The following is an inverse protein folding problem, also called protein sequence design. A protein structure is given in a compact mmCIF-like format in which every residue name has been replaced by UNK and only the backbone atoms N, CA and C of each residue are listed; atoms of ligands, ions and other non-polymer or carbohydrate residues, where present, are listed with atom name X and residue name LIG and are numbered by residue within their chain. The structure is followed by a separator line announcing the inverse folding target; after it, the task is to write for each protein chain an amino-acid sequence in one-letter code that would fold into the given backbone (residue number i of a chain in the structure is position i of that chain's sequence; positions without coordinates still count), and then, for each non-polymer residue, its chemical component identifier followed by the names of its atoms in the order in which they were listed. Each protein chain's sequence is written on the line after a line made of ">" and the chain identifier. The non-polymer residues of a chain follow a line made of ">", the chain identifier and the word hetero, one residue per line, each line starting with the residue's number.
data_IF_753803788860
#
_entry.id   IF_753803788860
#
_cell.length_a   1.000
_cell.length_b   1.000
_cell.length_c   1.000
_cell.angle_alpha   90.00
_cell.angle_beta   90.00
_cell.angle_gamma   90.00
#
_symmetry.space_group_name_H-M   'P 1'
#
loop_
_entity.id
_entity.type
_entity.pdbx_description
1 polymer ?
#
# COMPACT_ATOMS: atom_id res chain seq x y z
N UNK A 1 8.45 3.13 -20.39
CA UNK A 1 9.03 1.55 -19.86
C UNK A 1 8.27 1.73 -18.21
N UNK A 2 8.27 0.42 -17.76
CA UNK A 2 7.77 -0.34 -16.55
C UNK A 2 8.97 0.37 -15.24
N UNK A 3 8.66 1.18 -13.95
CA UNK A 3 9.11 1.73 -13.36
C UNK A 3 8.89 1.41 -12.06
N UNK A 4 8.83 1.66 -10.96
CA UNK A 4 9.25 1.51 -9.63
C UNK A 4 9.49 3.10 -9.15
N UNK A 5 8.55 3.88 -8.15
CA UNK A 5 8.85 4.77 -7.46
C UNK A 5 8.42 4.21 -6.14
N UNK A 6 9.26 4.93 -4.64
CA UNK A 6 8.95 5.01 -3.46
C UNK A 6 8.94 6.50 -3.09
N UNK A 7 8.05 6.68 -2.05
CA UNK A 7 7.93 7.52 -1.30
C UNK A 7 6.65 7.67 -0.26
N UNK A 8 7.18 9.02 0.61
CA UNK A 8 5.50 8.84 1.31
C UNK A 8 4.81 9.39 0.37
N UNK A 9 3.22 9.35 0.97
CA UNK A 9 1.95 9.04 0.29
C UNK A 9 1.73 10.93 -0.02
N UNK A 10 2.44 11.68 0.69
CA UNK A 10 2.16 13.40 0.58
C UNK A 10 3.57 14.00 -0.63
N UNK A 11 4.64 12.90 -0.28
CA UNK A 11 5.61 13.07 -1.87
C UNK A 11 5.30 12.72 -3.00
N UNK A 12 4.15 11.88 -3.21
CA UNK A 12 3.59 11.26 -4.63
C UNK A 12 2.94 12.87 -4.97
N UNK A 13 3.18 12.50 -6.84
CA UNK A 13 2.47 13.42 -7.66
C UNK A 13 1.07 12.93 -6.79
N UNK A 14 0.09 13.91 -7.61
CA UNK A 14 -1.22 13.83 -6.95
C UNK A 14 -2.00 12.70 -8.35
N UNK A 15 -1.47 12.72 -9.46
CA UNK A 15 -2.15 11.62 -10.46
C UNK A 15 -1.81 10.50 -9.78
N UNK A 16 -0.54 10.27 -9.13
CA UNK A 16 0.09 8.65 -8.62
C UNK A 16 -0.67 8.47 -7.41
N UNK A 17 -0.91 9.48 -6.62
CA UNK A 17 -1.84 9.10 -5.28
C UNK A 17 -3.31 8.78 -5.52
N UNK A 18 -4.07 9.27 -6.74
CA UNK A 18 -5.19 8.95 -6.89
C UNK A 18 -5.25 7.60 -7.70
N UNK A 19 -4.41 7.50 -8.85
CA UNK A 19 -4.13 5.96 -9.13
C UNK A 19 -3.73 4.64 -8.57
N UNK A 20 -3.27 5.29 -7.52
CA UNK A 20 -2.85 4.33 -6.33
C UNK A 20 -3.79 3.96 -5.46
N UNK A 21 -4.48 4.57 -5.00
CA UNK A 21 -5.80 4.57 -4.16
C UNK A 21 -6.97 3.79 -5.13
N UNK A 22 -7.14 4.23 -6.54
CA UNK A 22 -7.98 3.04 -7.35
C UNK A 22 -7.71 2.15 -7.28
N UNK A 23 -6.34 1.88 -7.52
CA UNK A 23 -5.34 0.21 -8.06
C UNK A 23 -6.24 -0.33 -6.52
N UNK A 24 -5.47 0.20 -5.19
CA UNK A 24 -6.04 -0.32 -4.47
C UNK A 24 -7.33 -0.85 -3.93
N UNK A 25 -8.41 0.20 -4.42
CA UNK A 25 -9.76 -0.37 -4.13
C UNK A 25 -10.30 -1.24 -4.89
N UNK A 26 -9.37 -1.56 -6.16
CA UNK A 26 -10.28 -2.29 -7.26
C UNK A 26 -9.56 -3.80 -7.10
N UNK A 27 -8.48 -3.54 -5.88
CA UNK A 27 -8.02 -4.79 -5.89
C UNK A 27 -8.61 -5.65 -4.63
N UNK A 28 -8.60 -4.36 -3.00
CA UNK A 28 -8.75 -4.78 -1.92
C UNK A 28 -10.20 -5.35 -1.52
N UNK A 29 -11.11 -4.28 -2.11
CA UNK A 29 -12.65 -3.96 -2.71
C UNK A 29 -13.38 -4.57 -3.42
N UNK A 30 -13.16 -4.91 -4.63
CA UNK A 30 -13.55 -5.62 -6.20
C UNK A 30 -13.21 -6.63 -5.93
N UNK A 31 -11.70 -6.85 -6.20
CA UNK A 31 -11.53 -8.26 -6.30
C UNK A 31 -11.42 -9.31 -5.30
N UNK A 32 -11.42 -8.96 -3.98
CA UNK A 32 -11.14 -9.38 -2.54
C UNK A 32 -12.20 -9.22 -1.53
N UNK A 33 -13.10 -8.42 -1.65
CA UNK A 33 -14.48 -8.39 -1.35
C UNK A 33 -14.22 -8.06 -0.16
N UNK A 34 -13.16 -6.40 0.81
CA UNK A 34 -12.99 -6.31 1.73
C UNK A 34 -14.03 -5.07 1.55
N UNK A 35 -14.84 -5.37 2.98
CA UNK A 35 -15.56 -3.98 2.79
C UNK A 35 -14.88 -2.62 3.84
N UNK A 36 -15.27 -1.99 3.32
CA UNK A 36 -14.93 -0.50 4.10
C UNK A 36 -15.22 -0.38 4.96
N UNK A 37 -15.10 0.68 6.11
CA UNK A 37 -15.60 1.09 7.42
C UNK A 37 -16.42 2.08 7.35
N UNK A 38 -16.01 2.78 6.12
CA UNK A 38 -16.86 3.92 5.60
C UNK A 38 -17.37 3.89 4.35
N UNK A 39 -18.27 3.66 3.45
CA UNK A 39 -19.10 3.25 2.61
C UNK A 39 -19.55 4.43 2.16
N UNK A 40 -18.75 5.72 2.33
CA UNK A 40 -19.29 7.14 2.09
C UNK A 40 -19.25 7.10 0.33
N UNK A 41 -19.82 8.28 0.16
CA UNK A 41 -20.29 8.10 -2.04
C UNK A 41 -18.62 8.91 -1.83
N UNK A 42 -17.98 8.77 -1.99
CA UNK A 42 -16.67 9.87 -2.53
C UNK A 42 -15.77 8.98 -3.30
N UNK A 43 -15.43 9.27 -4.54
CA UNK A 43 -14.44 8.55 -5.03
C UNK A 43 -13.49 6.93 -4.92
N UNK A 44 -13.71 5.95 -5.20
CA UNK A 44 -13.62 5.09 -4.87
C UNK A 44 -11.61 4.48 -4.92
N UNK A 45 -11.62 5.23 -3.41
CA UNK A 45 -10.17 5.36 -3.02
C UNK A 45 -10.27 4.36 -1.75
N UNK A 46 -8.87 3.05 -1.56
CA UNK A 46 -8.50 2.78 -0.68
C UNK A 46 -7.35 3.52 -0.11
N UNK A 47 -8.16 3.75 1.19
CA UNK A 47 -6.67 4.17 2.41
C UNK A 47 -7.15 3.76 3.43
N UNK A 48 -6.69 3.76 4.42
CA UNK A 48 -6.52 3.16 5.87
C UNK A 48 -5.90 4.01 6.86
N UNK A 49 -5.99 3.66 7.99
CA UNK A 49 -5.32 4.48 9.69
C UNK A 49 -3.46 4.62 9.04
N UNK A 50 -3.43 3.42 8.39
CA UNK A 50 -1.56 3.07 8.63
C UNK A 50 -1.28 3.77 6.77
N UNK A 51 -1.81 4.82 6.22
CA UNK A 51 -1.26 5.69 4.85
C UNK A 51 -1.22 6.87 5.84
N UNK A 52 -0.44 7.40 6.76
CA UNK A 52 -0.20 8.29 7.42
C UNK A 52 1.23 8.77 6.85
N UNK A 53 1.60 9.87 7.29
CA UNK A 53 2.89 10.36 7.08
C UNK A 53 4.71 9.74 7.41
N UNK A 54 4.61 8.81 8.28
CA UNK A 54 5.96 8.05 8.12
C UNK A 54 5.95 6.96 7.18
N UNK A 55 4.93 6.40 6.60
CA UNK A 55 4.63 5.32 5.83
C UNK A 55 5.22 5.82 4.52
N UNK A 56 5.85 4.36 3.75
CA UNK A 56 6.18 4.51 2.57
C UNK A 56 5.47 3.74 1.69
N UNK A 57 5.39 4.39 0.83
CA UNK A 57 4.44 3.38 -0.71
C UNK A 57 5.64 3.10 -1.56
N UNK A 58 5.25 2.14 -2.03
CA UNK A 58 6.35 1.85 -2.92
C UNK A 58 5.22 1.45 -4.73
N UNK A 59 4.98 1.89 -5.44
CA UNK A 59 4.26 1.98 -6.42
C UNK A 59 4.84 1.20 -7.99
N UNK A 60 4.61 0.19 -8.39
CA UNK A 60 5.20 -0.12 -9.76
C UNK A 60 4.01 0.47 -10.60
N UNK A 61 4.71 0.73 -11.40
CA UNK A 61 4.45 1.49 -13.36
C UNK A 61 4.22 0.87 -14.30
N UNK A 62 3.21 0.33 -15.18
CA UNK A 62 3.48 -0.14 -16.44
C UNK A 62 3.46 0.42 -17.12
N UNK A 63 3.06 -0.29 -18.68
CA UNK A 63 2.91 0.85 -19.54
C UNK A 63 2.30 2.06 -18.98
N UNK A 64 2.30 3.22 -20.12
CA UNK A 64 1.46 4.51 -19.64
C UNK A 64 1.49 5.15 -18.66
N UNK A 65 2.87 4.78 -18.13
CA UNK A 65 2.92 5.36 -16.55
C UNK A 65 1.42 4.72 -15.10
N UNK A 66 0.71 3.79 -15.33
CA UNK A 66 -0.40 3.71 -15.34
C UNK A 66 -0.04 2.60 -13.90
N UNK A 67 -0.58 2.99 -12.33
CA UNK A 67 -0.20 2.18 -11.34
C UNK A 67 -0.93 0.58 -11.90
N UNK A 68 0.32 -0.59 -11.66
CA UNK A 68 0.26 -1.76 -11.76
C UNK A 68 0.52 -2.66 -10.77
N UNK A 69 0.79 -2.22 -9.68
CA UNK A 69 1.29 -2.95 -8.61
C UNK A 69 1.25 -1.70 -7.17
N UNK A 70 1.52 -2.14 -5.92
CA UNK A 70 1.85 -1.60 -4.77
C UNK A 70 2.14 -2.58 -3.69
N UNK A 71 3.18 -1.68 -2.98
CA UNK A 71 3.39 -2.14 -1.17
C UNK A 71 3.66 -1.14 -0.57
N UNK A 72 3.17 -1.30 0.45
CA UNK A 72 3.58 0.09 1.47
C UNK A 72 4.92 -0.75 2.45
N UNK A 73 5.54 0.16 3.33
CA UNK A 73 6.56 -0.13 4.31
C UNK A 73 6.30 0.51 5.27
N UNK A 74 5.55 0.26 6.45
CA UNK A 74 5.64 0.64 8.10
C UNK A 74 6.25 0.67 8.35
N UNK A 75 6.74 1.78 9.53
CA UNK A 75 8.35 1.71 10.75
C UNK A 75 7.73 0.73 11.24
N UNK A 76 9.16 0.17 11.74
CA UNK A 76 8.88 -0.58 12.91
C UNK A 76 9.28 0.05 14.22
N UNK A 77 9.51 1.21 14.06
CA UNK A 77 10.00 1.92 15.08
C UNK A 77 8.51 3.02 15.46
N UNK A 78 8.04 3.23 16.59
CA UNK A 78 7.33 4.64 16.75
C UNK A 78 5.61 3.68 17.28
N UNK A 79 4.44 4.07 16.93
CA UNK A 79 3.04 4.07 16.88
C UNK A 79 2.65 2.16 16.78
N UNK A 80 3.59 1.87 15.86
CA UNK A 80 3.23 0.95 15.17
C UNK A 80 3.80 -0.70 15.46
N UNK A 81 4.51 -0.35 16.21
CA UNK A 81 5.21 -0.74 17.68
C UNK A 81 4.19 -1.76 18.53
N UNK A 82 3.00 -1.20 18.59
CA UNK A 82 2.33 -1.66 19.84
C UNK A 82 1.49 -2.61 19.58
N UNK A 83 1.58 -3.96 20.10
CA UNK A 83 1.37 -5.36 20.29
C UNK A 83 -0.50 -5.64 19.41
N UNK A 84 -1.29 -4.85 19.92
CA UNK A 84 -2.76 -4.70 18.95
C UNK A 84 -2.68 -4.56 17.55
N UNK A 85 -1.63 -3.16 17.24
CA UNK A 85 -1.49 -2.50 16.16
C UNK A 85 -0.79 -4.20 14.82
N UNK A 86 0.30 -5.10 15.71
CA UNK A 86 0.55 -5.67 15.33
C UNK A 86 0.12 -6.98 14.42
N UNK A 87 -1.23 -7.43 15.49
CA UNK A 87 -2.16 -8.88 14.83
C UNK A 87 -2.84 -7.62 14.01
N UNK A 88 -3.23 -6.32 13.07
CA UNK A 88 -3.56 -5.74 12.01
C UNK A 88 -2.91 -5.76 11.15
N UNK A 89 -1.91 -5.56 11.52
CA UNK A 89 -0.70 -5.52 10.17
C UNK A 89 -0.69 -7.28 9.72
N UNK A 90 -0.87 -7.86 10.45
CA UNK A 90 -0.61 -9.55 10.31
C UNK A 90 -1.80 -10.28 9.00
N UNK A 91 -3.03 -8.69 9.56
CA UNK A 91 -3.92 -9.58 8.44
C UNK A 91 -4.14 -9.25 7.50
N UNK A 92 -3.82 -7.77 7.30
CA UNK A 92 -3.85 -7.11 5.90
C UNK A 92 -2.76 -7.84 5.13
N UNK A 93 -1.60 -8.21 5.61
CA UNK A 93 -0.83 -9.14 4.95
C UNK A 93 -1.14 -10.29 4.37
N UNK A 94 -2.04 -11.13 5.39
CA UNK A 94 -2.38 -12.62 4.54
C UNK A 94 -3.46 -12.60 3.37
N UNK A 95 -4.28 -11.61 3.16
CA UNK A 95 -4.68 -11.35 2.04
C UNK A 95 -4.79 -10.51 0.46
N UNK A 96 -3.44 -10.39 0.47
CA UNK A 96 -2.58 -9.57 -0.58
C UNK A 96 -2.48 -11.01 -1.17
N UNK A 97 -3.19 -11.06 -2.66
CA UNK A 97 -2.30 -11.71 -3.38
C UNK A 97 -1.15 -11.67 -4.07
N UNK A 98 -0.19 -12.38 -3.35
CA UNK A 98 1.29 -12.30 -3.44
C UNK A 98 1.71 -11.70 -4.28
N UNK A 99 2.02 -10.00 -4.34
CA UNK A 99 3.04 -9.45 -5.37
C UNK A 99 4.14 -9.69 -5.36
N UNK A 100 4.23 -10.55 -7.42
CA UNK A 100 5.65 -11.36 -7.31
C UNK A 100 6.47 -9.77 -7.67
N UNK A 101 6.97 -9.46 -6.43
CA UNK A 101 8.14 -8.49 -6.16
C UNK A 101 8.52 -9.02 -4.85
N UNK A 102 9.87 -9.92 -5.44
CA UNK A 102 10.59 -10.93 -3.93
C UNK A 102 11.09 -9.70 -2.92
N UNK A 103 10.29 -9.69 -1.83
CA UNK A 103 11.04 -9.02 -0.58
C UNK A 103 10.05 -9.70 0.82
N UNK A 104 9.79 -10.25 0.89
CA UNK A 104 9.78 -11.31 1.98
C UNK A 104 10.72 -11.49 3.30
N UNK A 105 11.29 -10.07 3.67
CA UNK A 105 12.17 -9.96 5.02
C UNK A 105 12.61 -8.71 4.27
N UNK A 106 12.60 -7.64 5.18
CA UNK A 106 13.57 -6.74 5.21
C UNK A 106 14.70 -7.39 5.94
N UNK A 107 15.36 -7.67 5.72
CA UNK A 107 16.67 -8.38 5.87
C UNK A 107 17.98 -7.93 5.21
N UNK A 108 17.82 -6.46 5.20
CA UNK A 108 19.25 -5.43 3.85
C UNK A 108 20.66 -6.21 5.05
N UNK A 109 20.86 -7.40 4.41
CA UNK A 109 21.83 -7.79 4.76
C UNK A 109 22.85 -6.78 3.69
N UNK A 110 23.77 -5.92 4.21
CA UNK A 110 25.36 -5.30 3.33
C UNK A 110 26.43 -6.47 3.47
N UNK A 111 26.51 -6.89 2.61
CA UNK A 111 28.23 -6.93 2.72
C UNK A 111 29.25 -6.06 2.55
#
# INVERSE_FOLDING_TARGET
>A
MPSVVAGRLNDLPADMRMGLGSYRYDVFVRRLGWTLANEADSEPLEWDQFDDNPTVHVVALGAGHQVCGCARLLPTTGHYNRRGQFRQRKQAFRNVPKLRVASDRARLGIQ
#
